data_IF_906811557109
#
_entry.id   IF_906811557109
#
_cell.length_a   1.000
_cell.length_b   1.000
_cell.length_c   1.000
_cell.angle_alpha   90.00
_cell.angle_beta   90.00
_cell.angle_gamma   90.00
#
_symmetry.space_group_name_H-M   'P 1'
#
loop_
_entity.id
_entity.type
_entity.pdbx_description
1 polymer ?
#
# COMPACT_ATOMS: atom_id res chain seq x y z
N UNK A 1 -18.92 18.36 -19.56
CA UNK A 1 -18.10 19.29 -18.52
C UNK A 1 -17.09 18.68 -17.67
N UNK A 2 -15.65 19.41 -17.54
CA UNK A 2 -14.56 19.19 -16.44
C UNK A 2 -15.40 18.96 -14.92
N UNK A 3 -15.45 17.90 -14.27
CA UNK A 3 -15.72 17.66 -12.68
C UNK A 3 -14.61 18.27 -11.71
N UNK A 4 -14.49 19.35 -11.22
CA UNK A 4 -13.75 20.02 -10.05
C UNK A 4 -13.95 19.71 -8.93
N UNK A 5 -14.34 18.44 -8.63
CA UNK A 5 -14.39 17.26 -7.31
C UNK A 5 -13.59 17.96 -5.93
N UNK A 6 -12.81 18.92 -6.06
CA UNK A 6 -11.96 19.63 -5.07
C UNK A 6 -12.75 20.59 -4.69
N UNK A 7 -13.25 21.14 -5.47
CA UNK A 7 -14.08 22.63 -5.08
C UNK A 7 -14.97 22.71 -3.81
N UNK A 8 -15.52 21.50 -3.24
CA UNK A 8 -16.32 20.57 -1.93
C UNK A 8 -15.05 19.90 -1.03
N UNK A 9 -13.91 19.93 -1.12
CA UNK A 9 -13.18 18.83 -0.55
C UNK A 9 -12.75 19.10 1.41
N UNK A 10 -13.13 20.67 1.10
CA UNK A 10 -12.33 21.02 2.15
C UNK A 10 -13.54 22.45 2.72
N UNK A 11 -13.95 22.61 3.40
CA UNK A 11 -14.40 23.79 4.38
C UNK A 11 -13.48 24.93 4.70
N UNK A 12 -14.17 25.93 4.10
CA UNK A 12 -13.55 27.81 4.03
C UNK A 12 -14.07 28.47 5.26
N UNK A 13 -13.70 29.43 5.95
CA UNK A 13 -14.19 30.12 6.59
C UNK A 13 -15.07 29.96 7.31
N UNK A 14 -16.56 30.83 7.59
CA UNK A 14 -17.59 30.57 8.07
C UNK A 14 -18.52 28.92 7.79
N UNK A 15 -17.64 28.48 7.40
CA UNK A 15 -18.48 27.09 6.79
C UNK A 15 -17.60 25.78 8.00
N UNK A 16 -16.46 26.57 8.56
CA UNK A 16 -15.80 25.58 10.22
C UNK A 16 -16.93 25.61 11.21
N UNK A 17 -16.84 24.59 11.40
CA UNK A 17 -18.35 24.23 12.74
C UNK A 17 -17.31 24.25 13.78
N UNK A 18 -15.99 23.95 14.06
CA UNK A 18 -15.37 24.31 15.20
C UNK A 18 -15.31 25.37 16.65
N UNK A 19 -15.58 25.07 17.99
CA UNK A 19 -15.48 26.60 18.77
C UNK A 19 -13.77 27.08 18.39
N UNK A 20 -12.88 25.55 18.25
CA UNK A 20 -11.40 25.96 18.28
C UNK A 20 -10.90 25.17 17.10
N UNK A 21 -9.28 26.10 16.87
CA UNK A 21 -8.92 25.59 15.60
C UNK A 21 -7.50 25.58 15.74
N UNK A 22 -6.80 24.41 15.37
CA UNK A 22 -5.39 24.02 15.68
C UNK A 22 -4.57 24.77 13.69
N UNK A 23 -4.18 26.57 14.30
CA UNK A 23 -3.51 26.90 12.58
C UNK A 23 -1.83 26.31 12.30
N UNK A 24 -1.76 26.07 11.11
CA UNK A 24 -0.11 25.37 10.88
C UNK A 24 0.41 26.50 9.86
N UNK A 25 1.53 27.49 10.11
CA UNK A 25 2.29 27.55 9.41
C UNK A 25 3.18 27.20 8.31
N UNK A 26 4.11 27.33 7.35
CA UNK A 26 4.78 26.93 6.76
C UNK A 26 6.00 27.05 7.40
N UNK A 27 6.39 27.81 8.25
CA UNK A 27 7.48 28.04 9.34
C UNK A 27 7.12 28.41 10.56
N UNK A 28 5.90 28.34 11.17
CA UNK A 28 5.47 29.03 12.62
C UNK A 28 4.69 27.42 13.13
N UNK A 29 5.03 27.49 14.61
CA UNK A 29 4.91 26.25 15.17
C UNK A 29 3.00 26.10 15.23
N UNK A 30 2.65 24.64 15.75
CA UNK A 30 0.86 24.53 15.68
C UNK A 30 0.32 25.11 16.68
N UNK A 31 0.02 26.17 16.25
CA UNK A 31 -0.83 27.01 17.39
C UNK A 31 -2.73 27.01 17.83
N UNK A 32 -3.29 26.74 18.96
CA UNK A 32 -4.42 26.81 18.91
C UNK A 32 -5.42 28.19 18.96
N UNK A 33 -6.64 28.63 18.67
CA UNK A 33 -6.69 29.47 18.61
C UNK A 33 -8.35 29.59 18.43
N UNK A 34 -9.68 30.60 18.97
CA UNK A 34 -10.77 30.19 18.79
C UNK A 34 -11.07 30.57 17.30
N UNK A 35 -12.26 30.26 16.58
CA UNK A 35 -12.46 30.01 14.98
C UNK A 35 -12.83 31.56 14.99
N UNK A 36 -12.84 32.59 16.14
CA UNK A 36 -13.24 34.20 15.92
C UNK A 36 -11.97 35.01 15.36
N UNK A 37 -11.02 34.49 16.55
CA UNK A 37 -9.34 35.05 15.93
C UNK A 37 -9.11 34.50 15.05
N UNK A 38 -9.34 33.07 14.69
CA UNK A 38 -8.45 32.60 13.27
C UNK A 38 -9.09 33.22 11.89
N UNK A 39 -10.52 33.55 11.81
CA UNK A 39 -11.15 34.00 11.23
C UNK A 39 -10.99 35.44 10.39
N UNK A 40 -10.40 36.17 12.54
CA UNK A 40 -10.17 37.50 12.00
C UNK A 40 -8.55 37.12 11.37
N UNK A 41 -7.68 36.62 11.74
CA UNK A 41 -6.13 36.56 11.23
C UNK A 41 -6.05 35.91 9.91
N UNK A 42 -7.33 35.41 9.06
CA UNK A 42 -7.22 34.92 8.12
C UNK A 42 -7.65 36.65 6.86
N UNK A 43 -8.93 37.39 7.51
CA UNK A 43 -8.98 38.64 6.95
C UNK A 43 -8.15 39.53 7.40
N UNK A 44 -7.60 40.07 8.51
CA UNK A 44 -6.10 40.82 8.59
C UNK A 44 -5.35 40.78 7.72
N UNK A 45 -5.51 39.46 6.90
CA UNK A 45 -3.75 39.43 5.47
C UNK A 45 -5.05 39.27 4.23
N UNK A 46 -5.70 39.68 3.96
CA UNK A 46 -6.76 39.12 2.71
C UNK A 46 -6.88 37.62 2.23
N UNK A 47 -7.11 36.87 3.22
CA UNK A 47 -6.42 34.90 3.08
C UNK A 47 -7.84 34.28 3.22
N UNK A 48 -7.90 33.03 2.70
CA UNK A 48 -9.02 32.42 3.35
C UNK A 48 -8.50 31.58 4.36
N UNK A 49 -9.34 30.89 5.46
CA UNK A 49 -9.07 30.00 6.43
C UNK A 49 -9.53 28.47 6.08
N UNK A 50 -8.41 27.86 5.62
CA UNK A 50 -8.78 26.72 4.81
C UNK A 50 -8.96 25.25 6.19
N UNK A 51 -10.39 24.31 6.55
CA UNK A 51 -10.06 23.49 7.28
C UNK A 51 -8.94 22.11 6.35
N UNK A 52 -8.12 21.82 7.07
CA UNK A 52 -7.28 20.73 6.33
C UNK A 52 -7.47 19.22 6.76
N UNK A 53 -7.65 19.31 7.64
CA UNK A 53 -7.99 18.10 9.01
C UNK A 53 -9.17 18.20 10.02
N UNK A 54 -10.72 17.71 9.64
CA UNK A 54 -11.39 17.61 10.17
C UNK A 54 -11.31 16.75 11.25
N UNK A 55 -10.29 15.85 11.16
CA UNK A 55 -10.56 14.73 11.63
C UNK A 55 -9.38 14.33 13.26
N UNK A 56 -8.89 15.43 13.27
CA UNK A 56 -8.23 16.06 14.61
C UNK A 56 -9.15 16.98 15.62
N UNK A 57 -8.82 16.78 16.64
CA UNK A 57 -9.21 17.70 18.22
C UNK A 57 -8.05 18.63 18.35
N UNK A 58 -8.21 19.96 18.79
CA UNK A 58 -9.11 20.76 17.46
C UNK A 58 -8.39 20.41 16.09
N UNK A 59 -10.06 20.23 15.11
CA UNK A 59 -9.35 20.71 13.80
C UNK A 59 -8.11 21.24 13.30
N UNK A 60 -7.43 20.58 12.21
CA UNK A 60 -6.02 21.40 11.55
C UNK A 60 -6.85 22.51 10.73
N UNK A 61 -6.05 23.22 10.27
CA UNK A 61 -6.65 24.62 9.57
C UNK A 61 -5.34 25.00 8.79
N UNK A 62 -5.68 25.69 7.78
CA UNK A 62 -4.09 27.06 7.47
C UNK A 62 -5.03 28.32 6.89
N UNK A 63 -4.06 29.30 6.97
CA UNK A 63 -4.48 30.54 6.19
C UNK A 63 -3.87 30.66 5.10
N UNK A 64 -4.65 30.49 3.76
CA UNK A 64 -3.86 30.88 2.87
C UNK A 64 -4.96 31.08 1.46
N UNK A 65 -4.95 31.50 0.37
CA UNK A 65 -5.03 31.68 -0.76
C UNK A 65 -5.96 29.71 -1.33
N UNK A 66 -7.12 29.93 -0.82
CA UNK A 66 -7.94 28.49 -1.44
C UNK A 66 -7.83 28.10 -2.75
N UNK A 67 -7.81 29.46 -3.97
CA UNK A 67 -7.68 29.01 -5.20
C UNK A 67 -6.65 28.37 -5.94
N UNK A 68 -5.27 29.22 -5.31
CA UNK A 68 -3.94 28.91 -5.76
C UNK A 68 -3.51 27.36 -4.53
N UNK A 69 -4.02 27.25 -3.37
CA UNK A 69 -4.38 26.18 -2.78
C UNK A 69 -4.57 25.02 -3.50
N UNK A 70 -6.19 24.99 -4.18
CA UNK A 70 -6.53 23.90 -5.34
C UNK A 70 -5.81 24.06 -6.45
N UNK A 71 -5.03 24.96 -6.77
CA UNK A 71 -3.90 24.98 -8.21
C UNK A 71 -2.76 24.27 -7.83
N UNK A 72 -2.59 23.99 -6.51
CA UNK A 72 -0.98 23.45 -6.47
C UNK A 72 -1.90 21.84 -5.38
N UNK A 73 -2.73 21.24 -5.05
CA UNK A 73 -3.18 20.09 -4.61
C UNK A 73 -3.42 19.69 -6.79
N UNK A 74 -4.63 20.44 -7.70
CA UNK A 74 -3.94 19.70 -8.56
C UNK A 74 -2.57 19.50 -9.45
N UNK A 75 -1.93 20.73 -9.46
CA UNK A 75 -0.33 20.05 -10.11
C UNK A 75 -0.02 19.15 -9.20
N UNK A 76 0.02 18.86 -7.74
CA UNK A 76 1.10 17.69 -7.09
C UNK A 76 0.18 16.17 -7.39
N UNK A 77 -1.10 16.58 -7.39
CA UNK A 77 -1.57 15.12 -7.67
C UNK A 77 -1.57 15.34 -9.27
N UNK A 78 -1.45 15.56 -9.98
CA UNK A 78 -0.55 15.20 -11.18
C UNK A 78 0.27 15.00 -11.50
N UNK A 79 1.44 15.43 -10.86
CA UNK A 79 2.57 14.95 -11.08
C UNK A 79 3.14 13.70 -10.53
N UNK A 80 2.21 13.60 -9.25
CA UNK A 80 2.13 12.14 -8.84
C UNK A 80 1.32 10.90 -9.50
N UNK A 81 0.56 11.50 -10.29
CA UNK A 81 -0.30 10.38 -11.15
C UNK A 81 0.80 9.91 -12.53
N UNK A 82 1.77 11.42 -12.85
CA UNK A 82 2.93 10.84 -13.85
C UNK A 82 3.89 10.26 -13.76
N UNK A 83 4.27 10.38 -12.27
CA UNK A 83 5.77 9.75 -11.43
C UNK A 83 5.18 8.62 -10.95
N UNK A 84 3.76 8.08 -10.64
CA UNK A 84 3.02 6.70 -10.88
C UNK A 84 3.80 5.85 -12.24
N UNK A 85 4.60 4.97 -11.78
CA UNK A 85 5.14 3.94 -12.94
C UNK A 85 3.48 3.20 -12.86
N UNK A 86 3.12 3.12 -14.06
CA UNK A 86 1.65 1.55 -14.32
C UNK A 86 2.51 0.82 -14.81
N UNK A 87 2.38 0.04 -13.50
CA UNK A 87 2.83 -1.59 -13.59
C UNK A 87 1.92 -2.12 -14.64
N UNK A 88 2.18 -2.68 -15.96
CA UNK A 88 0.96 -3.09 -16.50
C UNK A 88 1.34 -4.36 -16.84
N UNK A 89 -0.03 -5.19 -17.17
CA UNK A 89 -0.03 -6.68 -17.80
C UNK A 89 0.27 -7.13 -18.69
N UNK A 90 1.51 -8.13 -19.02
CA UNK A 90 1.62 -8.55 -20.29
C UNK A 90 1.53 -9.83 -20.71
N UNK A 91 0.55 -10.23 -21.59
CA UNK A 91 0.50 -11.65 -21.60
C UNK A 91 1.37 -12.27 -22.72
N UNK A 92 1.55 -13.82 -22.34
CA UNK A 92 3.05 -14.46 -22.88
C UNK A 92 1.58 -15.91 -22.91
N UNK A 93 1.67 -15.90 -24.20
CA UNK A 93 0.62 -17.51 -24.57
C UNK A 93 1.89 -18.63 -25.65
N UNK A 94 1.46 -19.62 -24.28
CA UNK A 94 1.75 -20.98 -25.13
C UNK A 94 0.86 -21.59 -25.67
N UNK A 95 1.00 -23.25 -26.53
CA UNK A 95 0.82 -23.83 -26.89
C UNK A 95 0.92 -25.27 -26.00
N UNK A 96 0.02 -26.13 -26.20
CA UNK A 96 0.24 -27.50 -25.14
C UNK A 96 1.62 -28.58 -25.64
N UNK A 97 1.58 -28.28 -27.31
CA UNK A 97 3.39 -28.42 -27.49
C UNK A 97 3.91 -27.73 -28.43
N UNK A 98 4.51 -26.51 -27.56
CA UNK A 98 5.56 -25.64 -27.86
C UNK A 98 6.68 -26.47 -27.94
N UNK A 99 7.35 -25.81 -28.90
CA UNK A 99 8.88 -26.07 -28.91
C UNK A 99 9.83 -25.20 -27.95
N UNK A 100 11.05 -25.80 -27.74
CA UNK A 100 12.17 -25.50 -27.21
C UNK A 100 12.71 -23.94 -27.77
N UNK A 101 12.52 -23.49 -28.96
CA UNK A 101 12.56 -22.60 -29.64
C UNK A 101 11.90 -21.38 -29.79
N UNK A 102 10.31 -21.91 -29.73
CA UNK A 102 9.45 -21.05 -28.99
C UNK A 102 9.35 -20.30 -27.88
N UNK A 103 9.74 -21.50 -26.86
CA UNK A 103 9.98 -21.48 -25.69
C UNK A 103 11.03 -20.41 -24.98
N UNK A 104 12.51 -20.52 -25.62
CA UNK A 104 13.17 -19.61 -25.60
C UNK A 104 12.97 -18.66 -25.62
N UNK A 105 12.32 -18.26 -27.19
CA UNK A 105 11.90 -16.40 -27.52
C UNK A 105 10.54 -16.10 -26.25
N UNK A 106 9.94 -16.89 -25.77
CA UNK A 106 8.98 -16.20 -25.24
C UNK A 106 9.76 -15.87 -23.82
N UNK A 107 10.42 -16.74 -23.12
CA UNK A 107 11.55 -17.20 -21.97
C UNK A 107 12.26 -15.36 -21.73
N UNK A 108 12.62 -14.77 -22.80
CA UNK A 108 13.71 -13.60 -22.98
C UNK A 108 12.71 -13.05 -23.14
N UNK A 109 10.98 -12.35 -23.61
CA UNK A 109 10.12 -11.34 -23.61
C UNK A 109 9.83 -11.27 -22.43
N UNK A 110 9.78 -12.42 -21.56
CA UNK A 110 9.12 -12.40 -20.41
C UNK A 110 9.83 -11.75 -19.38
N UNK A 111 11.47 -12.05 -19.07
CA UNK A 111 12.79 -11.34 -19.22
C UNK A 111 12.87 -9.73 -19.25
N UNK A 112 12.26 -9.47 -20.05
CA UNK A 112 12.39 -8.02 -20.78
C UNK A 112 11.58 -7.37 -20.00
N UNK A 113 10.16 -7.53 -19.97
CA UNK A 113 8.95 -7.32 -19.23
C UNK A 113 8.42 -7.32 -17.80
N UNK A 114 9.72 -8.38 -17.31
CA UNK A 114 9.94 -8.27 -16.02
C UNK A 114 10.92 -6.93 -15.40
N UNK A 115 12.04 -6.70 -16.06
CA UNK A 115 13.17 -5.62 -16.07
C UNK A 115 12.39 -4.63 -16.21
N UNK A 116 11.50 -4.19 -17.46
CA UNK A 116 10.74 -3.39 -17.33
C UNK A 116 9.73 -2.91 -16.42
N UNK A 117 9.40 -3.40 -15.42
CA UNK A 117 9.10 -3.71 -13.99
C UNK A 117 6.83 -3.71 -14.24
N UNK A 118 7.17 -4.55 -15.41
CA UNK A 118 5.22 -4.97 -15.85
C UNK A 118 5.05 -6.30 -15.23
N UNK A 119 3.92 -6.73 -15.10
CA UNK A 119 3.58 -8.34 -14.41
C UNK A 119 3.26 -9.26 -15.48
N UNK A 120 4.01 -10.15 -15.33
CA UNK A 120 3.82 -11.18 -16.71
C UNK A 120 2.48 -11.97 -16.41
N UNK A 121 1.40 -12.50 -17.33
CA UNK A 121 0.92 -13.66 -17.22
C UNK A 121 0.58 -14.15 -18.26
N UNK A 122 1.27 -15.41 -17.83
CA UNK A 122 1.62 -16.45 -19.19
C UNK A 122 0.48 -17.47 -19.05
N UNK A 123 0.06 -18.20 -20.26
CA UNK A 123 -0.89 -19.28 -20.27
C UNK A 123 -1.01 -19.90 -21.38
N UNK A 124 -1.42 -21.24 -21.13
CA UNK A 124 -1.48 -22.54 -22.22
C UNK A 124 -2.69 -22.40 -22.61
N UNK A 125 -3.03 -22.51 -23.85
CA UNK A 125 -4.32 -22.53 -24.75
C UNK A 125 -4.35 -23.56 -25.12
N UNK A 126 -5.78 -24.01 -24.80
CA UNK A 126 -5.77 -25.62 -24.90
C UNK A 126 -7.31 -25.61 -26.32
N UNK A 127 -7.02 -25.72 -27.44
CA UNK A 127 -7.79 -25.91 -28.07
C UNK A 127 -8.41 -27.77 -28.53
N UNK A 128 -9.76 -27.43 -28.44
CA UNK A 128 -10.54 -28.90 -28.49
C UNK A 128 -9.69 -30.24 -27.20
N UNK A 129 -9.93 -31.17 -28.32
CA UNK A 129 -9.11 -32.74 -27.23
C UNK A 129 -7.45 -32.39 -26.81
N UNK A 130 -7.13 -31.25 -26.89
CA UNK A 130 -5.85 -30.95 -26.37
C UNK A 130 -5.55 -30.49 -24.43
N UNK A 131 -6.49 -30.72 -24.45
CA UNK A 131 -7.21 -30.22 -22.69
C UNK A 131 -6.69 -31.34 -22.16
N UNK A 132 -6.95 -32.11 -22.88
CA UNK A 132 -6.18 -33.83 -22.29
C UNK A 132 -4.69 -33.47 -21.69
N UNK A 133 -4.20 -33.16 -22.45
CA UNK A 133 -2.74 -32.29 -21.96
C UNK A 133 -2.30 -31.58 -20.89
N UNK A 134 -3.30 -31.43 -20.09
CA UNK A 134 -3.25 -30.34 -18.84
C UNK A 134 -2.25 -30.37 -18.17
N UNK A 135 -1.38 -31.32 -18.04
CA UNK A 135 -0.02 -31.96 -17.16
C UNK A 135 1.02 -31.06 -17.77
N UNK A 136 0.81 -31.30 -19.45
CA UNK A 136 1.84 -31.20 -19.73
C UNK A 136 2.04 -29.67 -19.96
N UNK A 137 0.75 -28.77 -20.27
CA UNK A 137 0.81 -27.41 -19.94
C UNK A 137 1.11 -27.14 -18.49
N UNK A 138 0.81 -27.40 -17.13
CA UNK A 138 1.04 -27.40 -16.10
C UNK A 138 2.80 -27.27 -15.63
N UNK A 139 3.34 -28.34 -16.16
CA UNK A 139 4.71 -28.70 -16.25
C UNK A 139 5.53 -27.64 -16.87
N UNK A 140 5.07 -27.26 -18.49
CA UNK A 140 5.47 -26.17 -19.04
C UNK A 140 5.19 -24.73 -18.43
N UNK A 141 4.52 -24.46 -17.53
CA UNK A 141 4.38 -23.30 -17.06
C UNK A 141 5.06 -23.05 -15.34
N UNK A 142 5.40 -24.54 -14.99
CA UNK A 142 6.22 -24.73 -13.95
C UNK A 142 7.70 -24.12 -14.20
N UNK A 143 8.01 -25.28 -15.11
CA UNK A 143 9.36 -25.14 -15.49
C UNK A 143 9.71 -23.12 -16.03
N UNK A 144 8.72 -23.18 -16.74
CA UNK A 144 8.50 -21.30 -17.06
C UNK A 144 8.83 -20.45 -15.67
N UNK A 145 8.40 -20.71 -14.44
CA UNK A 145 8.33 -19.80 -13.46
C UNK A 145 10.06 -20.36 -12.44
N UNK A 146 10.21 -21.58 -12.64
CA UNK A 146 11.85 -21.88 -12.37
C UNK A 146 12.45 -21.01 -13.27
N UNK A 147 12.45 -21.07 -14.15
CA UNK A 147 13.63 -20.56 -15.20
C UNK A 147 13.43 -19.05 -15.63
N UNK A 148 12.34 -18.29 -14.43
CA UNK A 148 12.20 -17.04 -14.31
C UNK A 148 12.27 -16.83 -12.77
N UNK A 149 12.96 -17.35 -11.99
CA UNK A 149 12.87 -17.46 -10.82
C UNK A 149 13.73 -16.49 -10.54
N UNK A 150 15.01 -15.83 -10.68
CA UNK A 150 15.98 -14.84 -10.56
C UNK A 150 15.26 -13.62 -10.67
N UNK A 151 13.99 -13.72 -12.07
CA UNK A 151 13.53 -11.82 -12.29
C UNK A 151 11.78 -12.11 -11.54
N UNK A 152 11.28 -13.08 -11.41
CA UNK A 152 9.84 -13.43 -11.26
C UNK A 152 10.07 -13.46 -9.44
N UNK A 153 8.51 -13.53 -8.78
CA UNK A 153 7.90 -14.13 -7.81
C UNK A 153 6.65 -14.61 -8.40
N UNK A 154 6.51 -15.80 -8.47
CA UNK A 154 5.22 -16.11 -8.84
C UNK A 154 4.28 -15.78 -7.47
N UNK A 155 3.18 -15.06 -8.49
CA UNK A 155 2.29 -14.85 -7.80
C UNK A 155 0.87 -15.68 -6.80
N UNK A 156 0.59 -16.85 -7.98
CA UNK A 156 0.17 -17.65 -7.93
C UNK A 156 0.22 -19.00 -8.89
N UNK A 157 0.18 -19.87 -8.30
CA UNK A 157 0.73 -21.66 -8.90
C UNK A 157 -0.40 -21.24 -10.31
N UNK A 158 -0.45 -22.30 -11.59
CA UNK A 158 -1.36 -23.05 -12.11
C UNK A 158 -2.50 -23.22 -12.06
N UNK A 159 -3.02 -22.48 -12.73
CA UNK A 159 -4.76 -22.84 -12.44
C UNK A 159 -5.53 -22.68 -13.37
N UNK A 160 -6.58 -24.43 -13.70
CA UNK A 160 -7.17 -24.20 -15.19
C UNK A 160 -8.09 -23.22 -15.20
N UNK A 161 -8.29 -21.81 -15.63
CA UNK A 161 -9.57 -21.54 -16.08
C UNK A 161 -10.32 -21.82 -17.82
N UNK A 162 -10.95 -22.88 -17.58
CA UNK A 162 -11.89 -23.25 -18.02
C UNK A 162 -11.04 -24.31 -19.64
N UNK A 163 -10.68 -23.25 -20.89
CA UNK A 163 -9.95 -23.35 -21.89
C UNK A 163 -8.41 -23.21 -21.94
N UNK A 164 -8.47 -22.56 -20.47
CA UNK A 164 -6.73 -21.56 -20.65
C UNK A 164 -6.21 -22.07 -19.03
N UNK A 165 -4.89 -22.42 -18.83
CA UNK A 165 -3.81 -22.62 -17.65
C UNK A 165 -3.20 -21.31 -17.59
N UNK A 166 -3.08 -20.89 -16.81
CA UNK A 166 -2.76 -19.44 -16.28
C UNK A 166 -2.26 -18.92 -15.27
N UNK A 167 -1.04 -18.62 -15.78
CA UNK A 167 -0.02 -18.44 -14.01
C UNK A 167 0.28 -17.03 -14.23
N UNK A 168 0.66 -16.19 -12.80
CA UNK A 168 0.98 -14.44 -12.52
C UNK A 168 2.26 -14.73 -12.15
N UNK A 169 2.78 -14.35 -13.24
CA UNK A 169 4.59 -13.55 -12.39
C UNK A 169 4.28 -12.06 -12.14
N UNK A 170 4.93 -11.81 -10.69
CA UNK A 170 5.27 -10.63 -10.66
C UNK A 170 6.57 -10.00 -10.69
N UNK A 171 7.54 -9.06 -11.55
CA UNK A 171 9.00 -8.81 -11.06
C UNK A 171 9.39 -8.81 -9.99
N UNK A 172 10.34 -9.41 -9.61
CA UNK A 172 11.43 -9.38 -8.33
C UNK A 172 11.78 -8.14 -8.75
N UNK A 173 11.60 -7.18 -8.37
CA UNK A 173 12.41 -5.85 -7.97
C UNK A 173 13.96 -6.08 -7.55
N UNK A 174 14.63 -5.95 -8.58
CA UNK A 174 15.93 -5.50 -8.32
C UNK A 174 15.77 -3.67 -7.42
N UNK A 175 16.10 -3.73 -6.18
CA UNK A 175 15.54 -2.57 -5.54
C UNK A 175 15.78 -1.58 -6.04
N UNK A 176 14.61 -0.81 -6.35
CA UNK A 176 13.77 0.68 -6.62
C UNK A 176 14.64 1.39 -5.24
N UNK A 177 16.10 2.25 -5.30
CA UNK A 177 16.70 3.18 -4.11
C UNK A 177 15.29 4.03 -3.99
N UNK A 178 14.09 3.58 -3.11
CA UNK A 178 12.98 4.85 -2.55
C UNK A 178 14.06 5.35 -1.70
N UNK A 179 14.34 6.53 -1.08
CA UNK A 179 15.06 7.21 -0.56
C UNK A 179 14.24 6.83 1.28
N UNK A 180 15.05 6.00 1.74
CA UNK A 180 14.70 5.45 3.26
C UNK A 180 14.48 6.53 3.99
N UNK A 181 13.40 6.73 4.54
CA UNK A 181 13.01 7.99 5.61
C UNK A 181 13.54 6.94 6.56
N UNK A 182 14.28 7.87 7.31
CA UNK A 182 15.10 7.52 8.62
C UNK A 182 13.59 6.82 9.60
N UNK A 183 13.12 5.64 9.78
CA UNK A 183 12.78 5.59 11.04
C UNK A 183 13.20 6.07 12.38
N UNK A 184 12.84 6.40 13.11
CA UNK A 184 13.19 6.87 14.37
C UNK A 184 13.52 5.80 14.99
N UNK A 185 14.28 5.20 15.65
CA UNK A 185 14.76 4.12 16.41
C UNK A 185 13.92 3.73 17.69
N UNK A 186 13.17 2.80 17.50
CA UNK A 186 12.30 2.11 19.06
C UNK A 186 13.61 1.40 19.87
N UNK A 187 13.32 2.27 20.61
CA UNK A 187 14.32 1.66 22.27
C UNK A 187 14.18 0.16 22.60
N UNK A 188 15.63 -0.31 22.42
CA UNK A 188 15.32 -1.92 22.86
C UNK A 188 15.30 -1.59 24.72
N UNK A 189 14.48 -2.22 25.49
CA UNK A 189 14.32 -2.34 27.00
C UNK A 189 15.10 -3.72 26.91
N UNK A 190 16.24 -4.03 27.98
CA UNK A 190 16.57 -4.78 28.04
C UNK A 190 16.33 -5.65 29.28
N UNK A 191 16.28 -6.93 28.81
CA UNK A 191 15.85 -8.02 30.14
C UNK A 191 16.93 -8.37 30.85
N UNK A 192 16.54 -8.93 32.41
CA UNK A 192 17.42 -9.70 33.06
C UNK A 192 18.10 -8.57 34.03
N UNK A 193 18.86 -9.18 35.68
CA UNK A 193 17.84 -10.17 36.34
C UNK A 193 17.91 -9.90 37.98
N UNK A 194 16.46 -11.04 38.03
CA UNK A 194 17.27 -11.30 39.93
C UNK A 194 16.97 -10.51 41.06
N UNK A 195 16.07 -10.76 41.96
CA UNK A 195 15.68 -11.42 43.26
C UNK A 195 14.01 -11.96 43.75
N UNK A 196 13.96 -12.79 44.40
CA UNK A 196 14.70 -13.42 45.17
C UNK A 196 14.24 -12.96 46.94
N UNK A 197 12.85 -13.42 47.56
CA UNK A 197 12.50 -13.77 48.64
C UNK A 197 11.77 -14.31 48.98
N UNK A 198 11.81 -15.56 49.69
CA UNK A 198 10.77 -16.69 50.76
C UNK A 198 11.55 -16.26 52.19
N UNK A 199 10.94 -17.07 52.90
CA UNK A 199 9.48 -17.82 52.92
C UNK A 199 8.52 -17.19 54.41
N UNK A 200 7.36 -18.19 54.36
CA UNK A 200 6.45 -17.82 55.33
C UNK A 200 5.60 -19.46 55.28
N UNK A 201 5.38 -20.15 56.39
CA UNK A 201 4.35 -21.58 56.67
C UNK A 201 3.82 -21.91 57.92
N UNK A 202 2.39 -22.15 57.56
CA UNK A 202 1.52 -22.07 58.99
C UNK A 202 0.90 -23.38 58.29
N UNK A 203 0.20 -24.16 59.63
CA UNK A 203 -0.59 -24.98 58.82
C UNK A 203 -2.12 -25.12 60.03
N UNK A 204 -2.93 -25.79 59.23
CA UNK A 204 -4.12 -25.84 60.11
C UNK A 204 -5.04 -26.80 59.01
N UNK A 205 -5.42 -28.25 59.00
CA UNK A 205 -6.23 -28.60 60.35
C UNK A 205 -7.80 -28.02 60.26
N UNK A 206 -9.01 -28.99 60.11
CA UNK A 206 -9.23 -29.74 59.77
C UNK A 206 -10.77 -29.91 59.37
N UNK A 207 -11.80 -30.77 59.03
CA UNK A 207 -11.58 -32.63 59.48
C UNK A 207 -12.19 -32.96 58.09
N UNK A 208 -12.88 -34.22 58.55
CA UNK A 208 -14.41 -35.16 57.82
C UNK A 208 -15.70 -34.82 57.17
N UNK A 209 -16.25 -35.11 56.60
CA UNK A 209 -17.00 -36.62 57.43
C UNK A 209 -17.43 -37.40 55.97
N UNK A 210 -18.02 -38.90 55.98
CA UNK A 210 -17.41 -39.90 55.03
C UNK A 210 -19.12 -40.13 54.56
N UNK A 211 -19.28 -41.29 53.99
CA UNK A 211 -20.41 -42.16 53.52
C UNK A 211 -20.79 -41.95 51.67
N UNK A 212 -21.15 -43.24 51.23
CA UNK A 212 -21.39 -44.68 51.36
C UNK A 212 -21.11 -45.04 50.65
#
# INVERSE_FOLDING_TARGET
>A
MKNDSLKGQYRINEQIRAKEVRIVGEESEPQIFTLAQALKMAKDQDLDLVEISPNAQPPVCRIIDYSKFLYQQKKRQKEQKAKQVKVNVKEIRFGPQTDDHDYNFKLKHAISFLEDGDKVKAYVFFKGRSILFKEQGEVLLLRFANDLEEYAKVDQLPVLEGKRMIIFLSPKRKEPVAPKKPAAPKAEVKVTPKAEEKPAEVVTEVKEVTAE
#
